data_IF_437314840167
#
_entry.id   IF_437314840167
#
_cell.length_a   1.000
_cell.length_b   1.000
_cell.length_c   1.000
_cell.angle_alpha   90.00
_cell.angle_beta   90.00
_cell.angle_gamma   90.00
#
_symmetry.space_group_name_H-M   'P 1'
#
loop_
_entity.id
_entity.type
_entity.pdbx_description
1 polymer ?
#
# COMPACT_ATOMS: atom_id res chain seq x y z
N UNK A 1 -30.42 -20.53 -18.41
CA UNK A 1 -31.16 -20.36 -16.93
C UNK A 1 -30.07 -19.62 -16.41
N UNK A 2 -30.93 -18.22 -16.19
CA UNK A 2 -30.47 -16.62 -15.40
C UNK A 2 -30.89 -16.86 -13.91
N UNK A 3 -29.23 -16.66 -12.87
CA UNK A 3 -29.72 -16.94 -11.80
C UNK A 3 -29.09 -15.59 -11.60
N UNK A 4 -29.82 -14.87 -10.86
CA UNK A 4 -30.24 -13.65 -10.18
C UNK A 4 -29.67 -13.44 -8.85
N UNK A 5 -28.61 -13.32 -8.47
CA UNK A 5 -28.13 -12.66 -6.79
C UNK A 5 -28.98 -11.77 -6.80
N UNK A 6 -30.16 -11.96 -6.21
CA UNK A 6 -30.76 -10.61 -4.87
C UNK A 6 -30.02 -10.93 -3.91
N UNK A 7 -29.13 -9.73 -3.50
CA UNK A 7 -28.24 -9.57 -1.96
C UNK A 7 -29.38 -9.04 -1.40
N UNK A 8 -30.04 -9.89 -0.35
CA UNK A 8 -30.69 -9.22 0.61
C UNK A 8 -30.49 -8.39 1.71
N UNK A 9 -30.59 -7.74 2.03
CA UNK A 9 -30.68 -6.18 2.79
C UNK A 9 -31.01 -6.79 4.25
N UNK A 10 -29.88 -7.04 4.86
CA UNK A 10 -30.38 -7.66 6.20
C UNK A 10 -30.12 -6.57 7.07
N UNK A 11 -31.74 -6.55 7.76
CA UNK A 11 -31.66 -5.49 8.70
C UNK A 11 -31.17 -6.29 10.03
N UNK A 12 -30.14 -4.68 10.97
CA UNK A 12 -30.44 -5.14 12.09
C UNK A 12 -28.79 -5.27 12.42
N UNK A 13 -28.01 -4.28 12.11
CA UNK A 13 -27.01 -3.90 12.68
C UNK A 13 -27.20 -3.38 13.86
N UNK A 14 -27.18 -3.87 15.32
CA UNK A 14 -27.17 -3.30 16.16
C UNK A 14 -25.49 -2.52 16.48
N UNK A 15 -25.45 -1.32 16.45
CA UNK A 15 -24.73 -0.24 17.42
C UNK A 15 -24.05 -0.77 18.05
N UNK A 16 -22.64 -1.85 18.38
CA UNK A 16 -21.32 -1.73 19.65
C UNK A 16 -21.70 -0.48 19.72
N UNK A 17 -22.65 0.60 20.52
CA UNK A 17 -21.34 1.68 21.43
C UNK A 17 -20.11 0.75 22.33
N UNK A 18 -18.91 1.22 22.22
CA UNK A 18 -17.69 0.71 22.90
C UNK A 18 -17.69 1.54 23.99
N UNK A 19 -18.32 1.58 24.70
CA UNK A 19 -18.21 2.17 26.23
C UNK A 19 -16.79 2.63 26.72
N UNK A 20 -15.56 3.83 26.56
CA UNK A 20 -14.82 3.80 26.90
C UNK A 20 -14.47 3.33 28.61
N UNK A 21 -15.28 3.01 29.72
CA UNK A 21 -14.86 2.53 30.52
C UNK A 21 -14.79 1.40 30.94
N UNK A 22 -13.05 1.18 31.03
CA UNK A 22 -13.24 -0.29 30.74
C UNK A 22 -12.63 -0.14 32.75
N UNK A 23 -13.09 -1.19 33.56
CA UNK A 23 -12.55 -1.24 34.31
C UNK A 23 -11.03 -1.70 34.75
N UNK A 24 -9.82 -1.02 35.42
CA UNK A 24 -8.40 -1.77 35.18
C UNK A 24 -8.28 -2.52 36.15
N UNK A 25 -9.60 -3.16 37.40
CA UNK A 25 -9.49 -4.05 37.93
C UNK A 25 -10.15 -5.28 37.51
N UNK A 26 -9.62 -6.31 37.45
CA UNK A 26 -10.09 -7.68 36.37
C UNK A 26 -11.51 -7.92 36.82
N UNK A 27 -12.14 -8.78 36.07
CA UNK A 27 -13.03 -9.85 35.96
C UNK A 27 -12.54 -10.72 37.02
N UNK A 28 -12.71 -10.24 38.09
CA UNK A 28 -12.86 -11.17 39.54
C UNK A 28 -14.03 -11.95 40.06
N UNK A 29 -15.27 -10.87 39.88
CA UNK A 29 -16.78 -11.11 40.13
C UNK A 29 -17.46 -12.30 40.22
N UNK A 30 -16.96 -12.92 38.79
CA UNK A 30 -17.15 -14.76 39.02
C UNK A 30 -16.40 -15.42 38.85
N UNK A 31 -15.44 -15.27 39.35
CA UNK A 31 -14.64 -16.56 39.52
C UNK A 31 -12.88 -16.42 38.66
N UNK A 32 -13.83 -15.95 37.64
CA UNK A 32 -12.70 -16.23 36.38
C UNK A 32 -11.75 -15.33 36.02
N UNK A 33 -10.22 -15.65 35.77
CA UNK A 33 -9.02 -15.12 35.97
C UNK A 33 -8.77 -14.96 34.48
N UNK A 34 -9.67 -14.19 33.86
CA UNK A 34 -9.36 -13.64 32.55
C UNK A 34 -8.98 -11.73 31.90
N UNK A 35 -7.81 -11.95 31.75
CA UNK A 35 -7.26 -10.71 31.10
C UNK A 35 -6.84 -10.06 29.91
N UNK A 36 -7.27 -9.14 29.05
CA UNK A 36 -7.17 -9.01 27.69
C UNK A 36 -5.61 -8.87 27.73
N UNK A 37 -4.83 -8.97 26.79
CA UNK A 37 -3.72 -8.75 26.07
C UNK A 37 -3.84 -6.61 26.04
N UNK A 38 -2.34 -6.02 26.75
CA UNK A 38 -2.53 -4.82 25.87
C UNK A 38 -2.61 -4.96 24.28
N UNK A 39 -2.84 -5.37 23.38
CA UNK A 39 -2.75 -5.71 21.95
C UNK A 39 -4.58 -5.61 22.03
N UNK A 40 -5.21 -5.74 23.14
CA UNK A 40 -6.84 -4.89 22.63
C UNK A 40 -6.50 -3.24 22.22
N UNK A 41 -5.66 -2.76 22.66
CA UNK A 41 -5.87 -1.37 22.17
C UNK A 41 -5.10 -0.90 20.63
N UNK A 42 -4.34 -2.07 20.21
CA UNK A 42 -3.65 -2.19 19.10
C UNK A 42 -5.25 -2.27 17.79
N UNK A 43 -4.62 -0.38 17.21
CA UNK A 43 -5.82 -0.09 16.03
C UNK A 43 -5.06 0.00 15.08
N UNK A 44 -5.13 -0.14 13.95
CA UNK A 44 -5.02 0.23 12.48
C UNK A 44 -5.84 1.98 12.40
N UNK A 45 -4.77 2.34 11.80
CA UNK A 45 -5.42 3.72 12.01
C UNK A 45 -5.91 4.30 11.07
N UNK A 46 -6.13 3.79 9.87
CA UNK A 46 -7.12 3.62 8.50
C UNK A 46 -8.35 3.13 9.49
N UNK A 47 -8.00 1.76 9.72
CA UNK A 47 -9.34 1.17 10.01
C UNK A 47 -10.27 1.66 10.94
N UNK A 48 -9.79 2.54 11.75
CA UNK A 48 -10.57 3.14 12.77
C UNK A 48 -11.02 4.37 12.06
N UNK A 49 -10.34 5.20 11.80
CA UNK A 49 -11.51 6.17 11.09
C UNK A 49 -12.22 5.81 9.74
N UNK A 50 -11.98 4.65 8.75
CA UNK A 50 -13.30 4.20 8.54
C UNK A 50 -14.18 4.07 8.64
N UNK A 51 -13.79 2.77 10.36
CA UNK A 51 -15.19 2.72 11.16
C UNK A 51 -15.93 3.60 11.62
N UNK A 52 -15.28 4.95 11.88
CA UNK A 52 -16.04 5.83 12.44
C UNK A 52 -16.82 6.69 11.12
N UNK A 53 -16.38 6.89 10.17
CA UNK A 53 -16.72 7.65 9.56
C UNK A 53 -17.84 7.15 8.32
N UNK A 54 -17.78 5.55 8.26
CA UNK A 54 -18.71 5.18 7.04
C UNK A 54 -20.41 5.33 7.36
N UNK A 55 -20.52 5.45 8.52
CA UNK A 55 -21.76 5.59 9.27
C UNK A 55 -22.09 7.08 8.97
N UNK A 56 -21.32 7.80 8.33
CA UNK A 56 -21.63 9.27 8.36
C UNK A 56 -22.24 9.77 6.92
N UNK A 57 -21.72 8.76 6.15
CA UNK A 57 -22.20 9.11 4.87
C UNK A 57 -23.29 9.88 4.73
N UNK A 58 -23.70 10.92 3.54
CA UNK A 58 -25.10 11.36 2.86
C UNK A 58 -25.94 10.08 2.41
N UNK A 59 -26.90 9.95 3.12
CA UNK A 59 -27.49 9.15 2.74
C UNK A 59 -28.54 9.16 1.40
N UNK A 60 -28.54 10.43 0.95
CA UNK A 60 -29.29 11.00 -0.49
C UNK A 60 -28.16 10.70 -1.60
N UNK A 61 -27.40 10.66 -1.15
CA UNK A 61 -26.13 9.77 -2.87
C UNK A 61 -25.35 8.77 -2.00
N UNK A 62 -25.32 8.18 -3.51
CA UNK A 62 -24.16 6.51 -3.76
C UNK A 62 -23.11 7.10 -2.92
N UNK A 63 -22.58 6.36 -2.08
CA UNK A 63 -21.14 6.48 -1.65
C UNK A 63 -20.06 5.85 -2.78
N UNK A 64 -19.36 6.96 -3.07
CA UNK A 64 -18.20 6.63 -3.77
C UNK A 64 -16.62 6.53 -2.57
N UNK A 65 -16.05 5.31 -2.94
CA UNK A 65 -15.20 5.23 -2.14
C UNK A 65 -13.39 5.44 -2.46
N UNK A 66 -12.83 6.51 -2.41
CA UNK A 66 -11.60 6.86 -3.05
C UNK A 66 -10.82 6.33 -1.91
N UNK A 67 -10.89 5.52 -0.83
CA UNK A 67 -10.30 4.97 0.42
C UNK A 67 -9.73 3.34 0.37
N UNK A 68 -10.56 2.95 0.00
CA UNK A 68 -10.06 1.35 0.34
C UNK A 68 -8.78 0.75 -0.89
N UNK A 69 -7.64 0.54 -0.40
CA UNK A 69 -6.50 0.60 -1.23
C UNK A 69 -6.65 -1.69 -1.50
N UNK A 70 -7.58 -1.78 -2.08
CA UNK A 70 -8.47 -3.19 -2.55
C UNK A 70 -8.88 -2.78 -3.86
N UNK A 71 -7.64 -2.89 -5.32
CA UNK A 71 -8.50 -3.45 -6.60
C UNK A 71 -9.04 -3.59 -7.18
N UNK A 72 -10.16 -4.66 -6.22
CA UNK A 72 -10.94 -5.65 -6.74
C UNK A 72 -12.53 -4.85 -6.41
N UNK A 73 -12.61 -4.34 -5.38
CA UNK A 73 -13.77 -3.64 -4.82
C UNK A 73 -14.96 -3.01 -6.28
N UNK A 74 -14.31 -2.49 -6.95
CA UNK A 74 -14.97 -2.36 -8.38
C UNK A 74 -15.57 -2.88 -9.43
N UNK A 75 -14.96 -4.31 -9.33
CA UNK A 75 -15.00 -5.39 -10.26
C UNK A 75 -14.54 -5.14 -11.62
N UNK A 76 -14.03 -3.82 -11.85
CA UNK A 76 -13.23 -4.12 -13.72
C UNK A 76 -12.20 -3.95 -13.84
N UNK A 77 -11.19 -4.30 -12.85
CA UNK A 77 -10.31 -4.64 -12.71
C UNK A 77 -9.87 -6.02 -12.51
N UNK A 78 -9.57 -6.98 -13.43
CA UNK A 78 -9.90 -8.71 -12.95
C UNK A 78 -8.12 -9.01 -13.02
N UNK A 79 -8.23 -9.74 -12.15
CA UNK A 79 -6.65 -10.98 -12.38
C UNK A 79 -6.37 -11.35 -13.62
N UNK A 80 -5.06 -11.45 -14.12
CA UNK A 80 -4.85 -12.39 -15.10
C UNK A 80 -5.70 -13.49 -15.78
N UNK A 81 -6.19 -13.99 -16.77
CA UNK A 81 -6.76 -15.45 -17.21
C UNK A 81 -5.84 -16.49 -17.15
N UNK A 82 -4.62 -16.50 -16.96
CA UNK A 82 -3.58 -17.39 -17.13
C UNK A 82 -3.51 -17.83 -15.37
N UNK A 83 -3.60 -16.99 -14.55
CA UNK A 83 -3.43 -16.92 -13.05
C UNK A 83 -4.52 -17.55 -12.43
N UNK A 84 -5.64 -17.59 -13.10
CA UNK A 84 -7.27 -18.41 -12.50
C UNK A 84 -6.51 -19.28 -12.93
N UNK A 85 -6.60 -19.68 -14.27
CA UNK A 85 -6.83 -20.99 -14.92
C UNK A 85 -5.47 -21.83 -13.82
N UNK A 86 -3.75 -21.17 -13.52
CA UNK A 86 -3.79 -22.02 -12.88
C UNK A 86 -3.77 -22.29 -11.81
N UNK A 87 -4.73 -21.34 -10.91
CA UNK A 87 -5.41 -21.90 -9.51
C UNK A 87 -6.86 -22.90 -9.63
N UNK A 88 -7.22 -22.52 -10.90
CA UNK A 88 -8.42 -23.46 -10.87
C UNK A 88 -8.04 -25.03 -11.00
N UNK A 89 -6.67 -24.91 -11.92
CA UNK A 89 -6.24 -26.48 -12.41
C UNK A 89 -5.33 -27.02 -10.99
N UNK A 90 -4.91 -25.80 -10.12
CA UNK A 90 -4.78 -26.83 -8.92
C UNK A 90 -5.42 -27.66 -7.69
N UNK A 91 -6.38 -26.59 -7.76
CA UNK A 91 -7.61 -27.16 -7.31
C UNK A 91 -8.27 -28.39 -7.47
N UNK A 92 -8.62 -28.40 -8.40
CA UNK A 92 -9.01 -29.26 -9.75
C UNK A 92 -8.26 -31.05 -9.23
N UNK A 93 -7.23 -30.76 -9.76
CA UNK A 93 -6.17 -31.64 -9.51
C UNK A 93 -6.19 -32.47 -8.23
N UNK A 94 -7.33 -31.69 -7.01
CA UNK A 94 -6.83 -32.69 -5.34
C UNK A 94 -5.52 -33.33 -4.81
N UNK A 95 -4.34 -32.81 -5.75
CA UNK A 95 -3.10 -33.74 -4.79
C UNK A 95 -2.70 -32.69 -4.01
N UNK A 96 -3.19 -31.27 -4.22
CA UNK A 96 -2.26 -30.14 -2.86
C UNK A 96 -3.39 -29.67 -1.95
N UNK A 97 -4.12 -30.68 -1.33
CA UNK A 97 -5.33 -30.84 -0.28
C UNK A 97 -4.36 -30.63 1.22
N UNK A 98 -3.06 -31.02 1.01
CA UNK A 98 -2.49 -31.72 2.38
C UNK A 98 -1.31 -30.73 2.73
N UNK A 99 -1.19 -30.72 4.19
CA UNK A 99 -0.14 -29.74 4.48
C UNK A 99 1.33 -29.39 3.67
N UNK A 100 2.10 -28.56 3.79
CA UNK A 100 3.06 -28.59 2.96
C UNK A 100 4.41 -28.33 4.12
N UNK A 101 5.88 -27.81 3.65
CA UNK A 101 6.77 -27.14 4.70
C UNK A 101 5.93 -26.49 5.23
N UNK A 102 6.40 -26.03 6.31
CA UNK A 102 5.77 -23.99 7.16
C UNK A 102 6.54 -23.43 6.52
N UNK A 103 7.66 -22.95 5.91
CA UNK A 103 8.14 -22.15 5.34
C UNK A 103 7.39 -22.25 3.46
N UNK A 104 6.80 -22.66 3.14
CA UNK A 104 5.72 -23.14 1.90
C UNK A 104 6.29 -24.26 1.13
N UNK A 105 5.99 -24.32 0.17
CA UNK A 105 5.59 -25.76 -1.22
C UNK A 105 7.55 -25.23 -1.60
N UNK A 106 8.28 -26.33 -1.94
CA UNK A 106 9.60 -26.27 -2.59
C UNK A 106 9.41 -25.16 -3.54
N UNK A 107 8.59 -26.09 -4.52
CA UNK A 107 8.14 -25.30 -6.06
C UNK A 107 7.64 -23.90 -6.03
N UNK A 108 6.84 -23.63 -5.25
CA UNK A 108 6.41 -22.33 -5.09
C UNK A 108 8.40 -21.26 -5.04
N UNK A 109 8.42 -22.10 -3.93
CA UNK A 109 9.77 -21.22 -3.31
C UNK A 109 10.99 -21.11 -4.42
N UNK A 110 11.47 -21.55 -5.04
CA UNK A 110 12.05 -21.84 -5.67
C UNK A 110 11.52 -21.06 -7.47
N UNK A 111 10.23 -20.90 -7.84
CA UNK A 111 9.57 -20.19 -8.52
C UNK A 111 9.67 -18.72 -8.16
N UNK A 112 9.90 -18.38 -6.54
CA UNK A 112 9.95 -17.22 -6.19
C UNK A 112 11.21 -16.63 -6.77
N UNK A 113 12.43 -17.70 -5.62
CA UNK A 113 13.59 -17.70 -5.77
C UNK A 113 14.48 -16.90 -7.30
N UNK A 114 13.77 -17.81 -8.19
CA UNK A 114 14.23 -17.77 -9.52
C UNK A 114 13.79 -16.19 -10.48
N UNK A 115 12.40 -15.89 -9.35
CA UNK A 115 12.20 -14.46 -10.17
C UNK A 115 12.70 -13.20 -9.80
N UNK A 116 13.25 -13.28 -8.18
CA UNK A 116 13.54 -12.41 -7.64
C UNK A 116 15.12 -12.76 -7.65
N UNK A 117 16.15 -13.60 -8.08
CA UNK A 117 17.23 -13.73 -8.39
C UNK A 117 18.01 -12.95 -9.06
N UNK A 118 18.90 -12.13 -8.93
CA UNK A 118 19.94 -10.96 -9.64
C UNK A 118 21.15 -11.07 -10.35
N UNK A 119 20.92 -10.58 -11.59
CA UNK A 119 22.11 -10.56 -11.99
C UNK A 119 23.26 -10.65 -11.62
N UNK A 120 24.59 -11.61 -12.08
CA UNK A 120 25.91 -11.05 -11.03
C UNK A 120 26.10 -11.06 -10.02
N UNK A 121 24.63 -12.36 -9.38
CA UNK A 121 24.79 -12.62 -7.67
C UNK A 121 24.68 -13.85 -7.60
N UNK A 122 25.09 -14.50 -6.60
CA UNK A 122 24.67 -16.41 -6.31
C UNK A 122 23.38 -15.98 -6.49
N UNK A 123 22.56 -17.13 -7.60
CA UNK A 123 21.35 -17.51 -7.52
C UNK A 123 20.43 -17.67 -5.79
N UNK A 124 19.20 -16.64 -6.03
CA UNK A 124 18.55 -17.34 -4.70
C UNK A 124 17.86 -18.73 -5.08
N UNK A 125 18.09 -19.70 -3.64
CA UNK A 125 17.52 -21.15 -3.22
C UNK A 125 16.10 -20.71 -2.71
N UNK A 126 15.60 -21.84 -2.64
CA UNK A 126 14.63 -22.25 -2.04
C UNK A 126 14.60 -21.68 -0.54
N UNK A 127 15.78 -21.98 0.15
CA UNK A 127 15.98 -21.51 1.47
C UNK A 127 16.17 -20.61 2.13
N UNK A 128 16.10 -19.31 0.75
CA UNK A 128 15.93 -18.28 0.87
C UNK A 128 14.55 -17.31 1.23
N UNK A 129 13.62 -18.13 0.79
CA UNK A 129 12.20 -18.11 0.47
C UNK A 129 11.68 -18.32 1.36
N UNK A 130 10.53 -17.55 1.90
CA UNK A 130 9.17 -18.03 2.91
C UNK A 130 8.05 -17.68 2.59
N UNK A 131 7.31 -18.39 2.26
CA UNK A 131 6.42 -18.07 1.73
C UNK A 131 5.07 -17.68 3.26
N UNK A 132 4.54 -16.77 2.69
CA UNK A 132 3.53 -16.19 3.63
C UNK A 132 2.19 -15.57 3.10
N UNK A 133 0.82 -15.44 4.13
CA UNK A 133 -0.31 -14.99 4.29
C UNK A 133 -0.52 -13.78 4.12
N UNK A 134 0.40 -13.10 2.82
CA UNK A 134 0.41 -12.10 1.82
C UNK A 134 1.32 -11.54 2.76
N UNK A 135 2.01 -10.16 2.17
CA UNK A 135 2.83 -9.42 2.16
C UNK A 135 2.40 -8.91 4.03
N UNK A 136 1.65 -8.76 4.10
CA UNK A 136 1.32 -8.44 5.86
C UNK A 136 2.05 -9.26 6.88
N UNK A 137 1.93 -10.27 6.40
CA UNK A 137 2.59 -11.67 7.20
C UNK A 137 3.95 -11.85 7.12
N UNK A 138 4.48 -11.70 5.75
CA UNK A 138 5.79 -11.24 5.65
C UNK A 138 6.61 -10.05 6.37
N UNK A 139 5.83 -9.01 6.06
CA UNK A 139 6.62 -8.07 6.76
C UNK A 139 6.33 -8.06 9.02
N UNK A 140 5.42 -9.09 9.08
CA UNK A 140 5.21 -9.54 10.51
C UNK A 140 6.30 -10.30 11.07
N UNK A 141 6.72 -11.48 10.28
CA UNK A 141 7.75 -11.81 10.29
C UNK A 141 9.08 -11.49 10.13
N UNK A 142 9.51 -10.40 9.35
CA UNK A 142 10.50 -9.39 9.47
C UNK A 142 10.79 -8.71 10.26
N UNK A 143 9.59 -8.55 11.27
CA UNK A 143 9.77 -7.36 12.21
C UNK A 143 9.89 -8.25 13.35
N UNK A 144 8.99 -9.22 13.73
CA UNK A 144 9.21 -10.49 14.45
C UNK A 144 10.96 -10.54 15.00
N UNK A 145 11.37 -11.38 13.74
CA UNK A 145 12.46 -11.66 13.75
C UNK A 145 13.75 -10.71 14.09
N UNK A 146 13.65 -9.49 14.07
CA UNK A 146 14.46 -8.44 14.60
C UNK A 146 13.72 -8.06 16.16
N UNK A 147 12.71 -8.24 16.93
CA UNK A 147 12.34 -7.84 18.17
C UNK A 147 13.27 -8.38 19.02
N UNK A 148 14.20 -7.56 19.48
CA UNK A 148 14.73 -7.91 20.84
C UNK A 148 14.54 -6.93 21.68
N UNK A 149 14.85 -6.98 22.95
CA UNK A 149 15.01 -5.75 23.92
C UNK A 149 15.52 -4.05 23.75
N UNK A 150 14.67 -3.35 23.64
CA UNK A 150 15.26 -2.06 23.21
C UNK A 150 14.95 -1.69 21.82
N UNK A 151 15.14 -2.36 20.71
CA UNK A 151 15.12 -2.33 19.18
C UNK A 151 14.13 -1.38 18.82
N UNK A 152 14.76 -0.33 17.86
CA UNK A 152 14.09 0.16 17.18
C UNK A 152 14.00 0.04 15.57
N UNK A 153 13.13 0.64 14.78
CA UNK A 153 13.19 0.33 13.25
C UNK A 153 13.07 1.75 12.53
N UNK A 154 13.60 1.74 11.83
CA UNK A 154 12.97 3.13 10.67
C UNK A 154 11.91 3.30 9.97
N UNK A 155 11.27 3.90 9.66
CA UNK A 155 10.28 4.08 9.36
C UNK A 155 9.71 5.29 8.66
N UNK A 156 9.37 4.88 7.40
CA UNK A 156 9.13 6.45 6.08
C UNK A 156 7.82 7.02 6.72
N UNK A 157 7.99 8.40 6.84
CA UNK A 157 6.92 9.60 6.80
C UNK A 157 6.83 10.45 5.69
N UNK A 158 5.76 10.36 4.75
CA UNK A 158 4.24 9.68 5.26
C UNK A 158 4.59 8.05 4.96
N UNK A 159 3.68 7.25 5.37
CA UNK A 159 4.04 5.68 5.11
C UNK A 159 2.53 4.91 5.99
N UNK A 160 2.80 3.60 5.24
CA UNK A 160 1.75 2.84 5.73
C UNK A 160 1.65 2.56 6.67
N UNK A 161 0.32 2.57 7.71
CA UNK A 161 0.30 2.58 9.22
C UNK A 161 0.45 1.08 9.72
N UNK A 162 0.42 -0.26 9.15
CA UNK A 162 0.90 -1.58 9.28
C UNK A 162 2.12 -1.52 9.90
N UNK A 163 3.60 -0.82 9.72
CA UNK A 163 4.69 -0.64 9.85
C UNK A 163 5.10 -0.41 11.76
N UNK A 164 4.00 0.93 11.77
CA UNK A 164 3.60 1.47 13.45
C UNK A 164 2.83 0.13 14.14
N UNK A 165 1.84 -0.52 13.54
CA UNK A 165 1.01 -1.37 14.22
C UNK A 165 1.83 -2.63 14.08
N UNK A 166 2.02 -3.08 13.42
CA UNK A 166 3.61 -4.33 13.55
C UNK A 166 4.87 -3.86 14.56
N UNK A 167 5.02 -2.47 14.63
CA UNK A 167 6.09 -2.07 15.65
C UNK A 167 5.82 -2.34 17.37
N UNK A 168 4.01 -2.02 17.15
CA UNK A 168 3.44 -2.09 18.85
C UNK A 168 3.44 -3.66 18.91
N UNK A 169 2.70 -4.31 18.20
CA UNK A 169 2.64 -5.80 18.12
C UNK A 169 3.72 -6.35 18.71
N UNK A 170 4.75 -6.11 17.98
CA UNK A 170 5.79 -6.88 18.32
C UNK A 170 6.72 -6.26 19.53
N UNK A 171 6.62 -5.24 20.03
CA UNK A 171 7.05 -4.73 21.27
C UNK A 171 8.25 -3.79 20.69
N UNK A 172 8.42 -3.18 19.56
CA UNK A 172 9.36 -2.35 19.16
C UNK A 172 9.60 -1.07 18.93
N UNK A 173 10.50 -0.45 19.20
CA UNK A 173 10.17 1.22 19.26
C UNK A 173 10.39 1.30 17.98
N UNK A 174 9.78 2.41 16.95
CA UNK A 174 10.10 3.22 16.04
C UNK A 174 10.53 4.78 16.21
N UNK A 175 11.47 5.31 14.94
CA UNK A 175 11.43 6.30 14.55
C UNK A 175 11.18 6.67 13.12
N UNK A 176 10.43 7.71 13.04
CA UNK A 176 10.17 8.18 11.41
C UNK A 176 11.20 8.77 10.92
N UNK A 177 11.43 8.80 9.78
CA UNK A 177 12.55 9.22 8.41
C UNK A 177 11.31 10.21 7.76
N UNK A 178 11.76 11.44 7.36
CA UNK A 178 11.09 11.79 6.50
C UNK A 178 11.20 11.97 4.66
N UNK A 179 10.26 11.66 3.74
CA UNK A 179 9.82 11.92 2.49
C UNK A 179 9.94 13.15 2.24
N UNK A 180 10.35 13.57 1.05
CA UNK A 180 10.71 15.00 0.57
C UNK A 180 9.73 15.18 -0.72
N UNK A 181 8.52 15.68 -0.93
CA UNK A 181 7.34 16.08 -1.68
C UNK A 181 8.16 16.54 -2.69
N UNK A 182 9.11 17.51 -2.43
CA UNK A 182 9.46 18.22 -3.98
C UNK A 182 10.73 17.54 -4.46
N UNK A 183 10.82 16.23 -3.99
CA UNK A 183 12.07 15.47 -4.37
C UNK A 183 11.39 14.26 -4.87
N UNK A 184 10.27 13.80 -5.29
CA UNK A 184 9.84 12.97 -5.45
C UNK A 184 9.16 12.23 -4.91
N UNK A 185 9.29 12.81 -3.28
CA UNK A 185 8.78 11.97 -2.10
C UNK A 185 10.13 11.01 -2.16
N UNK A 186 11.19 10.89 -2.41
CA UNK A 186 12.35 10.15 -1.89
C UNK A 186 13.03 10.22 -0.37
N UNK A 187 13.69 9.63 -0.50
CA UNK A 187 14.21 9.36 1.51
C UNK A 187 15.04 10.72 2.22
N UNK A 188 15.20 11.06 2.51
CA UNK A 188 16.11 12.30 3.42
C UNK A 188 16.91 11.65 3.71
N UNK A 189 17.78 11.10 3.22
CA UNK A 189 19.40 10.20 4.09
C UNK A 189 19.36 10.50 5.05
N UNK A 190 19.57 12.13 5.12
CA UNK A 190 20.36 12.74 6.40
C UNK A 190 19.45 12.59 7.78
N UNK A 191 18.54 12.14 7.38
CA UNK A 191 17.18 11.62 8.59
C UNK A 191 17.53 10.41 9.07
N UNK A 192 18.25 9.66 8.06
CA UNK A 192 18.82 7.90 8.66
C UNK A 192 19.84 8.48 9.40
N UNK A 193 20.53 9.00 9.01
CA UNK A 193 21.92 9.11 9.33
C UNK A 193 21.84 9.19 10.81
N UNK A 194 21.19 10.86 11.17
CA UNK A 194 21.00 11.12 12.46
C UNK A 194 19.69 10.10 13.35
N UNK A 195 18.97 9.83 12.52
CA UNK A 195 17.91 8.92 13.81
C UNK A 195 18.75 7.50 14.05
N UNK A 196 19.69 6.86 13.19
CA UNK A 196 20.39 5.43 13.43
C UNK A 196 21.01 6.18 14.75
N UNK A 197 20.79 4.45 15.78
CA UNK A 197 21.46 4.50 17.13
C UNK A 197 21.61 2.94 17.22
N UNK A 198 22.19 2.59 18.27
CA UNK A 198 22.65 1.40 18.73
C UNK A 198 22.01 0.37 18.38
N UNK A 199 20.47 0.94 18.93
CA UNK A 199 19.22 0.06 18.88
C UNK A 199 18.76 -0.07 17.96
N UNK A 200 19.12 0.51 16.55
CA UNK A 200 18.10 0.63 15.05
C UNK A 200 18.42 -0.69 14.49
N UNK A 201 17.77 -1.47 14.17
CA UNK A 201 17.77 -2.87 13.82
C UNK A 201 17.69 -2.90 12.40
N UNK A 202 16.82 -2.02 11.92
CA UNK A 202 16.50 -1.90 10.31
C UNK A 202 15.62 -0.21 9.74
N UNK A 203 15.36 -0.42 8.59
CA UNK A 203 15.13 0.46 7.99
C UNK A 203 14.23 0.04 7.28
N UNK A 204 12.68 0.18 7.21
CA UNK A 204 11.55 0.26 6.24
C UNK A 204 11.61 1.07 4.60
N UNK A 205 11.58 0.27 3.36
CA UNK A 205 12.07 1.14 2.33
C UNK A 205 10.32 0.56 1.52
N UNK A 206 9.34 0.84 1.12
CA UNK A 206 8.40 0.92 0.54
C UNK A 206 8.12 1.31 -0.71
N UNK A 207 8.43 0.55 -2.05
CA UNK A 207 8.82 1.39 -3.60
C UNK A 207 8.02 0.41 -4.13
N UNK A 208 7.33 1.09 -5.15
CA UNK A 208 6.49 1.79 -5.06
C UNK A 208 5.87 1.88 -4.24
N UNK A 209 5.27 3.63 -3.58
CA UNK A 209 5.22 3.74 -2.14
C UNK A 209 3.26 3.92 -2.07
N UNK A 210 3.14 3.37 -0.99
CA UNK A 210 2.00 3.70 -0.23
C UNK A 210 2.07 5.06 1.17
N UNK A 211 1.69 6.05 1.09
CA UNK A 211 0.60 6.67 0.35
C UNK A 211 0.72 7.41 -0.75
N UNK A 212 2.28 7.71 -1.54
CA UNK A 212 2.79 8.60 -2.24
C UNK A 212 2.63 8.55 -3.26
N UNK A 213 2.36 6.87 -4.38
CA UNK A 213 2.52 7.13 -5.47
C UNK A 213 4.03 6.94 -6.39
N UNK A 214 4.99 7.30 -5.61
CA UNK A 214 6.04 7.25 -5.48
C UNK A 214 6.84 6.07 -6.39
N UNK A 215 7.63 6.05 -7.34
CA UNK A 215 8.79 5.49 -7.59
C UNK A 215 10.19 5.68 -7.47
N UNK A 216 11.07 5.28 -6.71
CA UNK A 216 12.20 5.71 -6.49
C UNK A 216 13.30 5.77 -7.74
N UNK A 217 14.45 6.60 -7.65
CA UNK A 217 14.89 6.50 -8.67
C UNK A 217 16.18 5.75 -8.84
N UNK A 218 16.56 5.25 -9.68
CA UNK A 218 17.71 3.87 -10.02
C UNK A 218 19.28 5.04 -8.63
N UNK A 219 19.36 6.45 -9.38
CA UNK A 219 20.17 6.96 -8.06
C UNK A 219 20.01 6.95 -6.94
N UNK A 220 18.62 7.13 -6.64
CA UNK A 220 18.60 6.88 -4.97
C UNK A 220 18.19 6.01 -4.29
N UNK A 221 17.68 5.01 -4.99
CA UNK A 221 18.00 3.51 -4.89
C UNK A 221 19.41 2.89 -4.38
N UNK A 222 20.56 3.43 -5.32
CA UNK A 222 21.70 2.95 -4.58
C UNK A 222 22.39 4.02 -3.19
N UNK A 223 22.03 5.31 -3.45
CA UNK A 223 22.00 5.87 -2.34
C UNK A 223 21.28 5.23 -1.27
N UNK A 224 20.31 5.13 -0.84
CA UNK A 224 20.18 4.64 0.10
C UNK A 224 21.10 3.26 0.33
N UNK A 225 21.01 2.11 -0.55
CA UNK A 225 22.22 1.16 0.00
C UNK A 225 23.59 1.62 0.10
N UNK A 226 24.24 2.83 -0.32
CA UNK A 226 25.45 2.99 0.39
C UNK A 226 25.13 3.74 2.12
N UNK A 227 23.91 4.22 2.13
CA UNK A 227 24.04 4.95 3.47
C UNK A 227 23.85 3.72 4.02
N UNK A 228 22.93 2.85 3.70
CA UNK A 228 22.66 1.67 4.82
C UNK A 228 24.24 0.92 5.21
N UNK A 229 24.83 0.59 4.31
CA UNK A 229 26.21 0.13 4.27
C UNK A 229 26.91 0.86 5.14
N UNK A 230 26.97 1.78 4.97
CA UNK A 230 28.03 2.64 6.47
C UNK A 230 27.16 2.70 7.52
N UNK A 231 26.06 2.34 7.78
CA UNK A 231 25.10 2.26 8.94
C UNK A 231 25.26 0.92 9.67
N UNK A 232 25.40 0.13 8.46
CA UNK A 232 25.35 -1.54 9.03
C UNK A 232 23.62 -1.82 9.26
N UNK A 233 23.29 -1.06 8.12
CA UNK A 233 21.55 -1.48 8.72
C UNK A 233 20.92 -2.14 7.69
N UNK A 234 20.20 -3.44 8.02
CA UNK A 234 19.49 -4.07 7.55
C UNK A 234 18.10 -3.33 6.78
N UNK A 235 17.60 -3.48 5.40
CA UNK A 235 16.55 -3.52 4.60
C UNK A 235 15.62 -4.11 4.88
N UNK A 236 14.03 -3.59 4.89
CA UNK A 236 13.17 -4.06 5.33
C UNK A 236 12.41 -3.33 3.53
N UNK A 237 12.64 -4.36 2.46
CA UNK A 237 11.99 -3.69 1.77
C UNK A 237 10.44 -4.27 1.21
N UNK A 238 9.41 -3.51 1.72
CA UNK A 238 8.06 -3.48 0.97
C UNK A 238 7.93 -3.40 -0.48
N UNK A 239 8.36 -4.53 -1.51
CA UNK A 239 7.75 -4.06 -2.63
C UNK A 239 6.88 -4.93 -3.45
N UNK A 240 5.75 -4.58 -2.33
CA UNK A 240 4.50 -5.31 -3.23
C UNK A 240 3.72 -5.13 -3.97
N UNK A 241 4.19 -3.57 -4.29
CA UNK A 241 3.51 -3.04 -5.90
C UNK A 241 4.73 -3.26 -6.80
N UNK A 242 5.46 -3.98 -6.69
CA UNK A 242 6.45 -4.55 -8.27
C UNK A 242 5.35 -4.49 -9.15
N UNK A 243 6.56 -3.76 -10.57
CA UNK A 243 5.63 -3.37 -11.76
C UNK A 243 4.66 -3.05 -12.00
N UNK A 244 3.79 -2.13 -10.30
CA UNK A 244 2.95 -1.17 -10.69
C UNK A 244 3.44 0.02 -10.84
N UNK A 245 4.34 0.31 -12.13
CA UNK A 245 4.70 2.00 -12.40
C UNK A 245 4.32 2.28 -13.84
N UNK A 246 3.70 3.44 -13.84
CA UNK A 246 3.38 4.23 -15.06
C UNK A 246 3.97 5.28 -15.88
N UNK A 247 5.22 5.46 -15.46
CA UNK A 247 5.90 6.54 -15.62
C UNK A 247 7.23 5.60 -15.95
N UNK A 248 7.46 5.64 -17.86
CA UNK A 248 7.93 4.69 -18.18
C UNK A 248 9.62 5.48 -17.83
N UNK A 249 10.26 6.60 -17.35
CA UNK A 249 10.96 7.24 -16.80
C UNK A 249 11.70 6.68 -15.77
N UNK A 250 10.76 6.79 -15.45
CA UNK A 250 10.98 5.25 -13.76
C UNK A 250 10.41 4.24 -13.23
N UNK A 251 11.03 3.23 -14.50
CA UNK A 251 10.72 1.98 -14.01
C UNK A 251 10.95 1.38 -12.80
N UNK A 252 10.34 0.31 -12.06
CA UNK A 252 10.33 -0.23 -10.71
C UNK A 252 11.70 -1.33 -11.15
N UNK A 253 12.34 -1.20 -9.67
CA UNK A 253 13.69 -1.83 -9.50
C UNK A 253 13.82 -2.23 -8.52
N UNK A 254 13.80 -3.29 -7.97
CA UNK A 254 13.75 -3.86 -6.95
C UNK A 254 15.21 -3.61 -6.17
N UNK A 255 15.14 -2.93 -4.97
CA UNK A 255 16.57 -2.31 -3.90
C UNK A 255 17.75 -3.26 -3.70
N UNK A 256 17.31 -4.85 -3.85
CA UNK A 256 17.84 -5.91 -3.55
C UNK A 256 18.99 -6.05 -4.82
N UNK A 257 18.90 -5.43 -6.07
CA UNK A 257 19.91 -5.20 -6.48
C UNK A 257 20.73 -4.64 -6.52
N UNK A 258 20.63 -3.64 -6.01
CA UNK A 258 21.51 -2.50 -5.15
C UNK A 258 22.43 -2.62 -4.50
N UNK A 259 21.96 -3.25 -3.06
CA UNK A 259 21.98 -4.01 -1.83
C UNK A 259 23.97 -4.04 -1.81
N UNK A 260 24.46 -4.22 -2.50
CA UNK A 260 25.97 -4.56 -2.41
C UNK A 260 25.96 -5.39 -1.15
N UNK A 261 26.62 -5.40 0.07
CA UNK A 261 26.93 -6.47 1.01
C UNK A 261 25.69 -5.89 2.06
N UNK A 262 24.57 -4.99 1.81
CA UNK A 262 23.82 -4.88 2.61
C UNK A 262 22.50 -6.20 2.91
N UNK A 263 22.24 -6.57 3.52
CA UNK A 263 20.68 -7.72 3.92
C UNK A 263 19.52 -6.69 3.88
N UNK A 264 18.53 -7.58 2.76
CA UNK A 264 17.80 -7.11 2.46
C UNK A 264 16.82 -8.37 2.25
N UNK A 265 15.55 -7.95 3.08
CA UNK A 265 14.33 -8.74 3.70
C UNK A 265 13.52 -8.36 2.61
N UNK A 266 13.27 -8.73 1.42
CA UNK A 266 12.08 -8.14 0.42
C UNK A 266 11.06 -8.90 0.35
N UNK A 267 9.84 -8.43 0.52
CA UNK A 267 8.53 -8.60 0.86
C UNK A 267 7.47 -8.13 -0.37
N UNK A 268 6.68 -9.37 -0.81
CA UNK A 268 5.71 -9.21 -1.69
C UNK A 268 4.74 -9.73 -1.43
N UNK A 269 3.85 -9.81 -2.79
CA UNK A 269 2.54 -10.86 -2.87
C UNK A 269 1.70 -10.78 -4.04
N UNK A 270 0.65 -11.91 -4.52
CA UNK A 270 0.12 -11.45 -5.96
C UNK A 270 -1.27 -10.63 -5.47
N UNK A 271 -1.24 -9.73 -4.63
CA UNK A 271 -2.51 -8.95 -3.81
C UNK A 271 -2.57 -7.48 -4.56
N UNK A 272 -1.12 -7.32 -5.18
CA UNK A 272 -1.61 -5.96 -6.07
C UNK A 272 -1.18 -6.18 -7.34
N UNK A 273 0.23 -6.84 -7.90
CA UNK A 273 0.84 -6.68 -9.22
C UNK A 273 -0.31 -7.63 -10.05
N UNK A 274 -0.99 -8.96 -9.24
CA UNK A 274 -2.18 -9.56 -9.91
C UNK A 274 -3.52 -9.32 -9.44
N UNK A 275 -3.51 -8.40 -9.11
CA UNK A 275 -5.06 -7.82 -8.24
C UNK A 275 -5.91 -9.19 -7.60
N UNK A 276 -5.55 -9.56 -6.91
CA UNK A 276 -5.57 -10.97 -6.09
C UNK A 276 -5.41 -10.77 -4.57
N UNK A 277 -5.80 -9.81 -3.99
CA UNK A 277 -5.75 -9.06 -2.54
C UNK A 277 -6.08 -10.72 -1.62
N UNK A 278 -7.02 -10.98 -2.08
CA UNK A 278 -7.83 -12.12 -1.88
C UNK A 278 -7.36 -13.66 -1.24
N UNK A 279 -6.58 -13.98 -2.29
CA UNK A 279 -5.96 -15.05 -2.29
C UNK A 279 -4.56 -15.13 -1.21
N UNK A 280 -4.04 -14.32 -0.51
CA UNK A 280 -3.67 -14.19 0.70
C UNK A 280 -2.41 -14.83 0.79
N UNK A 281 -1.91 -14.62 -0.32
CA UNK A 281 -0.18 -15.47 -1.00
C UNK A 281 0.73 -14.77 -0.86
N UNK A 282 1.77 -14.87 -0.47
CA UNK A 282 2.78 -13.57 -0.22
C UNK A 282 3.82 -14.22 -0.02
N UNK A 283 5.35 -13.62 0.03
CA UNK A 283 6.53 -14.22 0.37
C UNK A 283 7.58 -13.17 1.11
N UNK A 284 8.29 -13.58 1.81
CA UNK A 284 9.53 -12.91 1.80
C UNK A 284 10.69 -13.66 1.44
N UNK A 285 11.92 -12.84 1.23
CA UNK A 285 12.54 -13.26 0.20
C UNK A 285 13.96 -12.66 0.95
N UNK A 286 15.14 -13.36 1.19
CA UNK A 286 16.23 -12.78 1.92
C UNK A 286 17.60 -12.94 1.17
N UNK A 287 17.97 -11.89 0.63
CA UNK A 287 19.23 -11.03 -0.35
C UNK A 287 19.93 -10.64 0.65
N UNK A 288 20.75 -12.24 1.30
CA UNK A 288 21.64 -12.00 2.26
C UNK A 288 22.69 -12.81 1.98
N UNK A 289 23.74 -12.02 1.08
CA UNK A 289 24.95 -12.69 0.07
C UNK A 289 26.08 -13.01 1.12
N UNK A 290 26.12 -12.21 2.02
CA UNK A 290 27.43 -12.10 3.05
C UNK A 290 26.70 -12.99 4.46
N UNK A 291 25.45 -13.88 4.30
CA UNK A 291 25.11 -14.34 5.37
C UNK A 291 24.73 -13.64 6.92
N UNK A 292 24.62 -12.28 7.14
CA UNK A 292 24.59 -11.81 7.83
C UNK A 292 23.41 -11.86 8.94
N UNK A 293 22.43 -11.57 8.12
CA UNK A 293 21.45 -12.44 8.95
C UNK A 293 21.32 -13.79 9.45
N UNK A 294 21.48 -14.67 8.15
CA UNK A 294 21.93 -15.98 8.69
C UNK A 294 22.67 -15.80 9.70
N UNK A 295 24.15 -15.45 9.79
CA UNK A 295 24.62 -15.92 11.16
C UNK A 295 24.04 -15.11 12.30
N UNK A 296 23.19 -13.98 12.38
CA UNK A 296 22.40 -13.54 13.16
C UNK A 296 21.79 -14.12 14.02
N UNK A 297 21.05 -15.15 13.78
CA UNK A 297 19.81 -16.18 13.39
C UNK A 297 18.37 -15.61 13.00
N UNK A 298 18.63 -14.89 12.19
CA UNK A 298 17.17 -14.05 11.55
C UNK A 298 16.59 -15.20 10.92
N UNK A 299 16.95 -15.89 10.13
CA UNK A 299 16.85 -16.50 9.30
C UNK A 299 16.48 -17.66 9.47
N UNK A 300 16.76 -17.97 11.05
CA UNK A 300 16.40 -19.33 11.90
C UNK A 300 15.16 -18.56 12.51
N UNK A 301 14.89 -17.31 13.16
CA UNK A 301 13.50 -16.99 13.85
C UNK A 301 12.73 -16.97 12.86
N UNK A 302 12.49 -16.69 11.36
CA UNK A 302 12.12 -16.31 10.55
C UNK A 302 11.43 -18.12 10.16
N UNK A 303 12.07 -19.06 9.94
CA UNK A 303 11.33 -20.23 9.91
C UNK A 303 10.82 -20.80 11.03
N UNK A 304 11.38 -20.30 12.16
CA UNK A 304 10.58 -21.37 13.55
C UNK A 304 8.91 -20.20 13.66
N UNK A 305 9.20 -18.65 12.96
CA UNK A 305 7.57 -17.97 12.61
C UNK A 305 6.62 -18.60 11.86
N UNK A 306 7.65 -19.17 10.93
CA UNK A 306 6.46 -19.69 10.01
C UNK A 306 5.60 -20.70 10.66
N UNK A 307 6.12 -21.75 11.35
CA UNK A 307 5.54 -22.84 12.30
C UNK A 307 4.00 -22.81 12.76
N UNK A 308 3.98 -21.12 13.14
CA UNK A 308 2.90 -20.86 14.00
C UNK A 308 1.52 -20.69 12.85
N UNK A 309 1.67 -20.72 11.60
CA UNK A 309 0.64 -20.13 10.89
C UNK A 309 0.87 -21.81 9.51
N UNK A 310 1.89 -22.46 9.47
CA UNK A 310 1.93 -23.52 8.27
C UNK A 310 2.07 -22.70 6.98
N UNK A 311 2.16 -21.37 6.88
CA UNK A 311 2.04 -21.07 5.26
C UNK A 311 0.61 -20.72 5.00
N UNK A 312 0.31 -20.00 3.81
CA UNK A 312 -0.64 -19.89 2.53
C UNK A 312 -1.35 -21.14 2.09
N UNK A 313 -2.47 -20.97 1.93
CA UNK A 313 -2.98 -22.15 1.06
C UNK A 313 -2.29 -22.96 -0.43
N UNK A 314 -2.20 -24.32 0.33
CA UNK A 314 -1.03 -25.05 -0.27
C UNK A 314 -1.76 -25.29 -2.31
N UNK A 315 -3.16 -25.23 -2.39
CA UNK A 315 -3.46 -25.36 -3.80
C UNK A 315 -2.48 -23.61 -4.59
N UNK A 316 -3.26 -22.84 -3.69
CA UNK A 316 -2.02 -21.78 -4.52
C UNK A 316 -1.35 -21.09 -4.48
N UNK A 317 -0.23 -21.99 -3.22
CA UNK A 317 1.29 -22.07 -3.73
C UNK A 317 1.72 -23.33 -5.09
N UNK A 318 0.77 -23.67 -4.98
CA UNK A 318 1.10 -25.22 -6.52
C UNK A 318 0.95 -24.18 -7.22
N UNK A 319 0.10 -23.44 -7.68
CA UNK A 319 -0.06 -22.41 -8.78
C UNK A 319 1.32 -21.37 -9.63
N UNK A 320 1.64 -21.14 -8.27
CA UNK A 320 2.81 -20.19 -8.03
C UNK A 320 3.94 -20.12 -9.43
N UNK A 321 4.49 -21.71 -9.86
CA UNK A 321 5.24 -21.66 -10.96
C UNK A 321 4.63 -21.71 -12.23
N UNK A 322 3.26 -22.04 -12.16
CA UNK A 322 2.73 -21.69 -13.81
C UNK A 322 2.07 -20.10 -13.83
N UNK A 323 1.65 -19.59 -12.69
CA UNK A 323 1.74 -17.83 -12.55
C UNK A 323 2.66 -16.94 -13.13
N UNK A 324 4.22 -17.56 -12.69
CA UNK A 324 4.81 -16.73 -13.27
C UNK A 324 5.86 -17.16 -13.94
N UNK A 325 5.15 -17.94 -14.76
CA UNK A 325 5.62 -18.37 -16.39
C UNK A 325 4.70 -18.20 -17.07
N UNK A 326 3.44 -17.58 -16.89
CA UNK A 326 2.44 -16.77 -18.17
C UNK A 326 3.06 -15.91 -18.23
N UNK A 327 2.63 -15.53 -19.76
CA UNK A 327 2.68 -14.05 -20.67
C UNK A 327 1.67 -13.13 -19.81
N UNK A 328 1.89 -12.23 -19.26
CA UNK A 328 0.97 -11.45 -18.67
C UNK A 328 1.44 -10.02 -19.10
N UNK A 329 2.01 -9.75 -20.04
CA UNK A 329 2.29 -8.22 -20.37
C UNK A 329 1.41 -7.43 -20.73
N UNK A 330 0.28 -8.33 -22.34
CA UNK A 330 -0.99 -7.48 -22.48
C UNK A 330 -1.53 -7.07 -21.30
N UNK A 331 -1.77 -8.14 -20.20
CA UNK A 331 -2.65 -7.64 -19.30
C UNK A 331 -2.05 -6.81 -18.49
N UNK A 332 -0.99 -6.80 -18.07
CA UNK A 332 -0.20 -5.83 -17.01
C UNK A 332 -0.16 -3.88 -18.07
N UNK A 333 0.16 -4.42 -18.90
CA UNK A 333 -0.06 -3.15 -20.06
C UNK A 333 -1.34 -2.16 -20.02
N UNK A 334 -2.09 -2.96 -20.01
CA UNK A 334 -4.05 -2.48 -19.76
C UNK A 334 -4.01 -1.90 -18.78
N UNK A 335 -4.14 -3.09 -17.70
CA UNK A 335 -4.13 -1.93 -15.79
C UNK A 335 -3.23 -1.17 -15.63
N UNK A 336 -1.74 -0.91 -16.72
CA UNK A 336 -0.98 0.39 -16.19
C UNK A 336 -1.73 1.67 -16.75
N UNK A 337 -2.47 1.13 -18.10
CA UNK A 337 -2.92 2.00 -19.14
C UNK A 337 -4.56 2.84 -17.95
N UNK A 338 -4.96 1.82 -17.68
CA UNK A 338 -6.02 2.24 -16.91
C UNK A 338 -5.87 2.92 -15.55
N UNK A 339 -4.28 2.78 -14.58
CA UNK A 339 -3.93 3.17 -13.49
C UNK A 339 -3.23 4.91 -13.84
N UNK A 340 -2.89 4.91 -15.04
CA UNK A 340 -2.08 5.96 -15.64
C UNK A 340 -3.42 6.89 -15.94
N UNK A 341 -4.38 6.79 -16.54
CA UNK A 341 -5.38 7.36 -17.39
C UNK A 341 -6.05 8.11 -15.91
N UNK A 342 -6.44 7.14 -14.91
CA UNK A 342 -7.23 8.02 -13.77
C UNK A 342 -6.13 9.06 -13.23
N UNK A 343 -4.48 8.64 -13.11
CA UNK A 343 -3.82 8.92 -12.44
C UNK A 343 -4.08 10.31 -13.11
N UNK A 344 -3.78 10.78 -14.50
CA UNK A 344 -3.66 11.80 -14.95
C UNK A 344 -4.93 12.88 -15.31
N UNK A 345 -6.12 11.93 -14.78
CA UNK A 345 -7.59 12.75 -15.09
C UNK A 345 -7.45 13.21 -13.13
N UNK A 346 -6.68 12.73 -12.22
CA UNK A 346 -7.01 13.38 -10.97
C UNK A 346 -6.24 15.03 -10.90
N UNK A 347 -4.91 14.62 -12.05
CA UNK A 347 -4.32 15.50 -11.35
C UNK A 347 -5.02 17.29 -12.40
N UNK A 348 -5.62 16.45 -13.85
CA UNK A 348 -6.35 17.77 -14.65
C UNK A 348 -7.42 18.18 -13.72
N UNK A 349 -8.13 17.35 -12.82
CA UNK A 349 -9.38 17.74 -12.12
C UNK A 349 -8.51 18.48 -11.04
N UNK A 350 -8.01 18.03 -10.57
CA UNK A 350 -7.55 18.29 -9.22
C UNK A 350 -6.52 20.17 -9.37
N UNK A 351 -5.86 20.25 -10.52
CA UNK A 351 -5.55 21.89 -11.27
C UNK A 351 -6.65 23.00 -11.15
N UNK A 352 -7.97 22.45 -11.22
CA UNK A 352 -9.03 23.11 -11.25
C UNK A 352 -9.80 23.59 -9.99
N UNK A 353 -9.85 22.52 -9.07
CA UNK A 353 -9.72 22.70 -7.62
C UNK A 353 -9.31 23.77 -6.76
N UNK A 354 -9.75 24.31 -5.92
CA UNK A 354 -9.77 26.01 -5.26
C UNK A 354 -9.03 24.92 -4.54
N UNK A 355 -7.92 25.55 -3.47
CA UNK A 355 -7.13 25.24 -2.38
C UNK A 355 -6.55 23.37 -2.24
N UNK A 356 -7.01 22.87 -3.02
CA UNK A 356 -6.23 21.33 -2.76
C UNK A 356 -5.49 21.33 -4.08
N UNK A 357 -3.95 20.74 -4.34
CA UNK A 357 -2.68 20.67 -4.98
C UNK A 357 -2.04 19.04 -5.12
N UNK A 358 -1.46 18.66 -6.05
CA UNK A 358 -0.71 17.42 -6.57
C UNK A 358 1.01 18.05 -5.88
N UNK A 359 1.13 17.45 -5.14
CA UNK A 359 2.84 18.21 -4.95
C UNK A 359 3.99 17.54 -5.60
N UNK A 360 3.38 15.77 -6.26
CA UNK A 360 4.12 15.04 -6.86
C UNK A 360 3.48 14.37 -7.63
N UNK A 361 3.42 13.67 -9.19
CA UNK A 361 3.15 13.35 -10.10
C UNK A 361 2.97 11.93 -9.19
N UNK A 362 1.89 11.18 -8.91
CA UNK A 362 1.85 9.66 -9.13
C UNK A 362 3.02 8.56 -10.16
N UNK A 363 3.89 8.35 -9.93
CA UNK A 363 4.49 7.36 -11.00
C UNK A 363 4.04 5.73 -11.00
N UNK A 364 3.77 5.12 -9.78
CA UNK A 364 3.40 3.84 -9.69
C UNK A 364 2.31 3.87 -8.62
N UNK A 365 2.02 2.31 -7.71
CA UNK A 365 1.66 2.12 -6.99
C UNK A 365 -0.45 2.12 -6.81
N UNK A 366 -0.92 2.48 -6.62
CA UNK A 366 -2.29 2.67 -6.34
C UNK A 366 -3.16 3.82 -6.29
N UNK A 367 -2.41 4.72 -5.32
CA UNK A 367 -2.00 6.01 -4.79
C UNK A 367 -1.77 7.73 -5.46
N UNK A 368 -2.51 8.03 -4.61
CA UNK A 368 -2.24 9.43 -5.06
C UNK A 368 -2.38 10.31 -3.60
N UNK A 369 -1.32 11.41 -3.05
CA UNK A 369 -1.81 12.44 -2.21
C UNK A 369 -2.03 13.60 -2.74
N UNK A 370 -2.88 14.46 -2.49
CA UNK A 370 -3.31 15.70 -2.19
C UNK A 370 -2.88 16.63 -1.08
N UNK A 371 -2.55 17.35 -1.62
CA UNK A 371 -2.25 18.93 -0.82
C UNK A 371 -3.29 19.71 -0.03
N UNK A 372 -3.50 20.20 0.41
CA UNK A 372 -4.51 21.08 1.23
C UNK A 372 -3.81 22.57 1.25
N UNK A 373 -4.56 23.38 1.08
CA UNK A 373 -4.23 24.87 1.04
C UNK A 373 -4.75 24.93 2.55
N UNK A 374 -3.86 25.16 3.64
CA UNK A 374 -4.46 25.39 4.95
C UNK A 374 -5.42 26.49 5.24
N UNK A 375 -4.60 28.07 4.05
CA UNK A 375 -5.72 29.06 4.17
C UNK A 375 -6.97 29.35 3.13
N UNK A 376 -7.17 28.28 2.33
CA UNK A 376 -8.12 27.96 1.61
C UNK A 376 -9.43 27.51 2.43
N UNK A 377 -9.18 26.76 3.32
CA UNK A 377 -10.14 26.35 3.97
C UNK A 377 -10.14 26.43 5.43
N UNK A 378 -11.51 26.86 6.09
CA UNK A 378 -11.51 27.77 7.41
C UNK A 378 -12.93 27.05 7.97
N UNK A 379 -12.74 26.73 9.10
CA UNK A 379 -14.19 26.45 10.02
C UNK A 379 -13.90 27.92 10.87
N UNK A 380 -15.37 28.24 11.41
CA UNK A 380 -15.65 28.87 12.49
C UNK A 380 -14.54 29.14 13.54
N UNK A 381 -14.66 28.32 14.18
CA UNK A 381 -13.50 27.84 15.07
C UNK A 381 -11.82 27.77 14.56
N UNK A 382 -11.54 28.00 13.69
CA UNK A 382 -10.50 27.61 12.75
C UNK A 382 -9.50 26.76 12.77
N UNK A 383 -10.24 25.51 12.95
CA UNK A 383 -9.56 24.19 12.70
C UNK A 383 -10.02 23.61 11.68
N UNK A 384 -9.68 23.65 10.52
CA UNK A 384 -10.38 22.97 9.17
C UNK A 384 -8.58 21.82 8.40
N UNK A 385 -8.64 20.86 9.18
CA UNK A 385 -7.52 19.69 9.40
C UNK A 385 -8.32 18.71 8.28
N UNK A 386 -7.28 18.00 7.75
CA UNK A 386 -7.46 16.66 6.75
C UNK A 386 -8.72 15.78 7.51
N UNK A 387 -8.85 15.75 8.55
CA UNK A 387 -9.85 14.62 8.67
C UNK A 387 -11.15 15.23 9.15
N UNK A 388 -11.71 16.39 9.75
CA UNK A 388 -12.81 17.19 9.03
C UNK A 388 -12.93 17.48 7.70
N UNK A 389 -11.79 17.78 6.79
CA UNK A 389 -12.18 17.81 5.47
C UNK A 389 -12.62 16.39 5.12
N UNK A 390 -12.00 15.25 5.69
CA UNK A 390 -12.76 14.35 4.75
C UNK A 390 -13.85 14.02 5.20
N UNK A 391 -14.13 14.12 6.83
CA UNK A 391 -15.23 13.73 7.66
C UNK A 391 -16.82 14.45 6.55
N UNK A 392 -16.45 16.07 6.42
CA UNK A 392 -17.80 16.86 5.80
C UNK A 392 -17.45 16.30 4.09
N UNK A 393 -16.99 16.22 3.27
CA UNK A 393 -16.64 15.51 2.55
C UNK A 393 -18.07 14.43 2.15
N UNK A 394 -17.27 13.12 3.40
CA UNK A 394 -18.26 12.45 3.34
C UNK A 394 -20.04 12.65 3.99
N UNK A 395 -20.09 13.19 4.66
CA UNK A 395 -21.36 13.44 5.18
C UNK A 395 -22.03 14.55 4.00
N UNK A 396 -21.42 15.44 3.32
CA UNK A 396 -22.20 16.29 2.16
C UNK A 396 -21.90 15.72 1.04
N UNK A 397 -21.16 15.01 0.59
CA UNK A 397 -21.32 15.09 -1.02
C UNK A 397 -21.41 12.88 -0.96
N UNK A 398 -21.04 12.17 0.28
CA UNK A 398 -21.03 10.38 0.07
C UNK A 398 -19.63 10.14 -0.98
N UNK A 399 -18.26 11.44 -0.33
CA UNK A 399 -16.74 10.86 -1.25
C UNK A 399 -16.45 10.26 0.02
N UNK A 400 -15.90 9.63 0.23
CA UNK A 400 -14.45 8.80 1.01
C UNK A 400 -13.55 8.66 0.42
N UNK A 401 -12.11 9.87 0.92
CA UNK A 401 -11.30 10.15 0.72
C UNK A 401 -10.29 9.53 2.38
N UNK A 402 -9.32 9.24 2.42
CA UNK A 402 -7.94 9.20 3.86
C UNK A 402 -8.28 10.23 4.34
N UNK A 403 -7.75 10.99 5.33
CA UNK A 403 -6.68 12.03 5.71
C UNK A 403 -5.42 11.65 5.72
N UNK A 404 -4.79 12.74 5.48
CA UNK A 404 -3.09 12.07 5.40
C UNK A 404 -2.50 11.97 7.02
N UNK A 405 -3.30 12.47 7.65
CA UNK A 405 -3.43 12.41 9.37
C UNK A 405 -3.01 10.74 9.68
N UNK A 406 -3.76 9.87 8.94
CA UNK A 406 -3.51 8.43 8.86
C UNK A 406 -2.53 7.78 8.40
N UNK A 407 -1.35 8.89 7.76
CA UNK A 407 -0.41 7.95 7.45
C UNK A 407 1.15 9.10 7.78
N UNK A 408 0.98 9.89 8.90
CA UNK A 408 2.16 11.13 9.66
C UNK A 408 1.80 12.21 8.56
N UNK A 409 0.99 12.44 7.31
CA UNK A 409 0.72 13.27 6.46
C UNK A 409 -0.01 14.49 7.00
N UNK A 410 -0.48 14.91 7.99
CA UNK A 410 -1.13 15.96 8.52
C UNK A 410 -1.61 17.30 6.92
N UNK A 411 -2.68 17.78 7.02
CA UNK A 411 -3.28 18.88 5.23
C UNK A 411 -2.98 17.98 4.30
N UNK A 412 -2.52 16.79 4.22
CA UNK A 412 -2.76 15.38 2.80
C UNK A 412 -4.51 14.81 3.23
N UNK A 413 -4.42 14.73 1.57
CA UNK A 413 -5.95 13.85 1.53
C UNK A 413 -4.96 12.26 0.80
N UNK A 414 -5.23 11.22 0.98
CA UNK A 414 -5.05 10.10 -0.04
C UNK A 414 -6.13 9.37 -0.62
N UNK A 415 -6.03 9.28 -1.85
CA UNK A 415 -7.19 8.82 -2.90
C UNK A 415 -6.22 7.77 -3.92
N UNK A 416 -7.59 6.69 -4.02
CA UNK A 416 -7.13 5.50 -4.56
C UNK A 416 -7.53 5.71 -5.92
N UNK A 417 -6.61 5.50 -7.25
CA UNK A 417 -6.66 5.62 -8.09
C UNK A 417 -7.33 4.07 -8.97
N UNK A 418 -7.69 3.41 -8.18
CA UNK A 418 -7.98 1.94 -9.33
C UNK A 418 -10.19 1.94 -9.40
N UNK A 419 -10.48 3.45 -9.39
CA UNK A 419 -11.64 3.58 -9.49
C UNK A 419 -12.34 3.39 -11.04
N UNK A 420 -13.26 3.13 -11.54
CA UNK A 420 -13.98 3.02 -12.58
C UNK A 420 -13.86 4.66 -13.08
N UNK A 421 -14.00 5.18 -13.98
CA UNK A 421 -13.50 6.59 -15.05
C UNK A 421 -14.91 7.08 -14.74
N UNK A 422 -16.20 6.66 -14.93
CA UNK A 422 -17.43 7.27 -14.61
C UNK A 422 -17.09 7.41 -13.31
N UNK A 423 -17.51 6.74 -11.93
CA UNK A 423 -17.33 6.66 -10.86
C UNK A 423 -16.00 8.04 -10.41
N UNK A 424 -15.02 8.22 -11.14
CA UNK A 424 -13.96 8.60 -10.58
C UNK A 424 -14.13 10.44 -11.28
N UNK A 425 -14.68 10.31 -12.35
CA UNK A 425 -15.35 11.23 -12.49
C UNK A 425 -16.40 12.31 -11.53
N UNK A 426 -17.80 11.52 -11.27
CA UNK A 426 -18.56 11.65 -10.33
C UNK A 426 -18.05 12.40 -9.16
N UNK A 427 -16.93 11.01 -8.50
CA UNK A 427 -16.62 11.92 -7.05
C UNK A 427 -15.83 13.15 -7.23
N UNK A 428 -14.73 13.34 -8.23
CA UNK A 428 -14.46 14.69 -9.10
C UNK A 428 -15.13 16.05 -8.79
N UNK A 429 -16.67 15.79 -9.65
CA UNK A 429 -17.37 16.72 -9.33
C UNK A 429 -18.17 17.12 -8.33
N UNK A 430 -18.12 16.14 -7.27
CA UNK A 430 -18.77 16.48 -6.25
C UNK A 430 -17.65 17.08 -5.23
N UNK A 431 -16.23 16.76 -5.76
CA UNK A 431 -15.43 17.41 -4.78
C UNK A 431 -14.89 18.92 -4.75
N UNK A 432 -14.62 18.97 -6.50
CA UNK A 432 -15.07 20.59 -6.67
C UNK A 432 -15.92 21.22 -5.95
N UNK A 433 -17.64 20.94 -6.09
CA UNK A 433 -18.65 21.84 -5.86
C UNK A 433 -18.34 21.72 -4.17
N UNK A 434 -17.87 20.64 -3.53
CA UNK A 434 -17.73 20.63 -2.04
C UNK A 434 -16.77 22.00 -1.75
N UNK A 435 -15.27 22.11 -2.76
CA UNK A 435 -14.31 22.82 -2.12
C UNK A 435 -14.66 24.41 -2.73
N UNK A 436 -16.01 24.35 -3.79
CA UNK A 436 -16.69 25.75 -4.12
C UNK A 436 -17.32 26.55 -2.84
N UNK A 437 -17.99 25.21 -2.34
CA UNK A 437 -18.70 26.09 -1.02
C UNK A 437 -18.26 26.27 0.14
N UNK A 438 -16.60 25.96 0.61
CA UNK A 438 -16.25 25.94 1.67
C UNK A 438 -14.86 26.38 1.23
N UNK A 439 -14.30 26.81 0.43
CA UNK A 439 -13.24 27.69 0.25
C UNK A 439 -13.49 29.26 0.25
N UNK A 440 -12.58 29.83 1.57
CA UNK A 440 -12.57 30.80 1.17
C UNK A 440 -12.12 31.81 0.57
N UNK A 441 -13.06 32.89 -0.35
CA UNK A 441 -12.51 33.97 -0.87
C UNK A 441 -11.23 35.14 -0.50
N UNK A 442 -10.23 34.53 -1.35
CA UNK A 442 -8.94 35.37 -1.06
C UNK A 442 -9.17 36.59 -1.89
N UNK A 443 -9.45 37.64 -0.95
CA UNK A 443 -9.20 38.87 -1.99
C UNK A 443 -7.80 38.99 -2.64
N UNK A 444 -7.55 38.76 -3.86
CA UNK A 444 -6.29 39.36 -4.59
C UNK A 444 -5.60 40.29 -4.61
N UNK A 445 -5.19 40.64 -3.78
CA UNK A 445 -4.09 41.87 -3.61
C UNK A 445 -2.61 41.32 -3.63
N UNK A 446 -1.68 41.71 -4.83
CA UNK A 446 -0.61 40.83 -4.73
C UNK A 446 -0.81 39.58 -5.21
N UNK A 447 -0.31 38.74 -6.37
CA UNK A 447 0.04 37.41 -6.52
C UNK A 447 1.17 38.24 -8.27
N UNK A 448 2.70 37.18 -8.03
CA UNK A 448 3.36 37.51 -9.54
C UNK A 448 2.83 36.16 -9.92
N UNK A 449 2.46 36.44 -11.02
CA UNK A 449 2.28 35.75 -12.25
C UNK A 449 3.38 34.57 -12.63
N UNK A 450 2.70 33.38 -12.58
CA UNK A 450 3.14 32.24 -13.02
C UNK A 450 1.93 31.31 -14.28
N UNK A 451 2.25 32.47 -15.33
CA UNK A 451 1.85 32.18 -16.44
C UNK A 451 2.63 30.97 -17.27
N UNK A 452 3.77 30.06 -16.91
CA UNK A 452 4.60 29.38 -17.67
C UNK A 452 4.44 27.84 -17.61
N UNK A 453 3.21 27.28 -16.73
CA UNK A 453 3.64 25.85 -16.29
C UNK A 453 2.29 25.53 -17.32
N UNK A 454 1.30 26.31 -17.43
CA UNK A 454 0.01 25.51 -18.41
C UNK A 454 0.27 25.35 -19.43
N UNK A 455 1.25 26.37 -20.52
CA UNK A 455 1.42 26.22 -21.73
C UNK A 455 2.55 25.14 -22.34
N UNK A 456 3.13 24.47 -21.50
CA UNK A 456 3.99 23.24 -21.47
C UNK A 456 3.34 21.80 -21.43
N UNK A 457 2.30 21.98 -20.81
CA UNK A 457 1.64 20.51 -20.93
C UNK A 457 0.36 20.43 -22.38
N UNK A 458 -0.45 21.41 -22.32
CA UNK A 458 -1.39 21.32 -23.70
C UNK A 458 -0.25 20.77 -24.71
N UNK A 459 1.46 20.96 -25.27
CA UNK A 459 1.26 20.75 -26.43
C UNK A 459 1.87 19.21 -26.30
N UNK A 460 1.76 18.70 -25.04
CA UNK A 460 2.08 17.05 -25.45
C UNK A 460 1.54 16.66 -25.51
N UNK A 461 -0.20 16.58 -25.44
CA UNK A 461 -0.83 15.48 -24.44
C UNK A 461 -2.21 15.67 -26.59
N UNK A 462 -1.91 16.45 -27.64
CA UNK A 462 -2.16 16.21 -28.77
C UNK A 462 -1.85 15.31 -29.72
N UNK A 463 -1.14 14.36 -29.30
CA UNK A 463 -0.36 12.83 -29.64
C UNK A 463 -1.13 11.99 -29.89
N UNK A 464 -1.64 11.75 -28.98
CA UNK A 464 -2.21 10.04 -28.63
C UNK A 464 -3.38 10.06 -28.96
N UNK A 465 -3.86 8.96 -29.37
CA UNK A 465 -5.36 8.43 -30.24
C UNK A 465 -5.90 7.89 -28.64
N UNK A 466 -7.16 8.39 -28.83
CA UNK A 466 -8.26 8.06 -27.98
C UNK A 466 -8.71 6.84 -27.76
N UNK A 467 -8.88 5.68 -27.10
CA UNK A 467 -9.10 4.80 -27.30
C UNK A 467 -11.02 4.68 -26.38
N UNK A 468 -12.33 4.92 -27.67
CA UNK A 468 -13.31 4.92 -27.66
C UNK A 468 -13.82 3.55 -27.08
N UNK A 469 -14.15 3.52 -25.83
CA UNK A 469 -15.36 2.43 -25.08
C UNK A 469 -14.30 0.60 -24.88
N UNK A 470 -15.23 0.73 -23.56
CA UNK A 470 -14.84 -0.62 -22.82
C UNK A 470 -15.47 -1.94 -23.31
N UNK A 471 -16.15 -1.76 -24.70
CA UNK A 471 -17.07 -2.60 -25.31
C UNK A 471 -16.29 -3.04 -26.28
N UNK A 472 -14.93 -2.53 -26.86
CA UNK A 472 -14.01 -3.21 -27.64
C UNK A 472 -13.01 -4.15 -27.33
N UNK A 473 -12.81 -3.71 -25.78
CA UNK A 473 -11.90 -4.69 -24.84
C UNK A 473 -12.27 -6.54 -24.92
N UNK A 474 -13.67 -6.72 -25.14
CA UNK A 474 -14.24 -7.99 -25.01
C UNK A 474 -14.22 -9.10 -26.34
N UNK A 475 -13.99 -8.39 -27.00
CA UNK A 475 -14.15 -9.23 -28.41
C UNK A 475 -13.10 -10.05 -28.86
N UNK A 476 -11.96 -9.94 -28.62
CA UNK A 476 -10.61 -10.14 -28.78
C UNK A 476 -10.10 -11.07 -27.45
N UNK A 477 -10.52 -11.87 -26.44
CA UNK A 477 -10.05 -12.79 -25.55
C UNK A 477 -10.83 -14.25 -25.89
#
# INVERSE_FOLDING_TARGET
MTVSHEIGATKGRRSITIDRETPTDGYRENGWNVRASPLKDLCNPIRRIVDEMVGQANPDKSLISLAQGDPTVFGHLLPPKAAMEEVVGAFAACVHNGYTASAGMVEARDAVAARYSEENRRPLQAEDVFMTVGCSEALSHSFAALAVDGANILLPKPGFPLYETLCHRHGIKYKFYELDPENGWEIKLDDVRRLRDENTVAIVVNNPSNPCGAVFSEKHLRAICTTCEALHLPIIADEVYEDVFFDETRPFKSIAKFSGRVPVMAVSALSKRWLTPGWRIGWLVLHDYDHILQAAGVKLAINNLCQGSLGPPTPIQAAIPGIFQANEEIWLERTLTVLKSASTRCIERCARVRGLSVPCEPQGAMYMLLKMDPDAFKSEDGTYDDVVFAKRLLSEEAVLVLPGTCFHAPGYLRLVITVPDDELQEAWDRIEAFCERHSVERNFTDSPKEDVLVNGLIGKLQAMPVVDSVEDLQRES
#
